data_IF_791160818823
#
_entry.id   IF_791160818823
#
_cell.length_a   1.000
_cell.length_b   1.000
_cell.length_c   1.000
_cell.angle_alpha   90.00
_cell.angle_beta   90.00
_cell.angle_gamma   90.00
#
_symmetry.space_group_name_H-M   'P 1'
#
loop_
_entity.id
_entity.type
_entity.pdbx_description
1 polymer ?
#
# COMPACT_ATOMS: atom_id res chain seq x y z
N UNK A 1 18.36 43.94 -57.17
CA UNK A 1 18.03 45.06 -57.59
C UNK A 1 15.84 44.77 -58.12
N UNK A 2 15.31 45.51 -57.54
CA UNK A 2 14.80 45.56 -55.92
C UNK A 2 13.60 45.50 -55.62
N UNK A 3 13.39 45.02 -54.07
CA UNK A 3 12.32 45.61 -53.51
C UNK A 3 10.28 44.80 -54.42
N UNK A 4 10.01 44.54 -52.95
CA UNK A 4 8.99 44.55 -52.33
C UNK A 4 8.48 43.62 -50.70
N UNK A 5 8.38 44.44 -49.55
CA UNK A 5 8.48 43.77 -48.00
C UNK A 5 6.76 44.36 -47.79
N UNK A 6 6.15 43.05 -47.61
CA UNK A 6 4.81 43.39 -47.21
C UNK A 6 4.97 42.48 -46.14
N UNK A 7 4.59 43.69 -44.88
CA UNK A 7 4.02 42.78 -43.80
C UNK A 7 2.76 42.30 -43.65
N UNK A 8 2.98 41.14 -42.74
CA UNK A 8 1.83 40.09 -42.15
C UNK A 8 1.68 40.32 -40.51
N UNK A 9 1.12 41.06 -40.04
CA UNK A 9 0.85 40.81 -39.06
C UNK A 9 0.19 39.31 -38.04
N UNK A 10 1.06 38.80 -37.11
CA UNK A 10 0.38 37.52 -36.30
C UNK A 10 -0.32 38.15 -35.40
N UNK A 11 -1.32 37.90 -35.34
CA UNK A 11 -2.16 37.75 -34.00
C UNK A 11 -2.18 35.89 -32.96
N UNK A 12 -1.40 37.09 -31.72
CA UNK A 12 -0.81 35.72 -30.60
C UNK A 12 -2.21 35.56 -30.18
N UNK A 13 -1.99 34.75 -29.81
CA UNK A 13 -3.62 33.80 -29.05
C UNK A 13 -3.93 34.08 -27.60
N UNK A 14 -4.91 33.70 -27.03
CA UNK A 14 -5.03 34.23 -25.98
C UNK A 14 -4.85 33.59 -24.53
N UNK A 15 -3.66 32.87 -24.86
CA UNK A 15 -2.81 32.04 -23.93
C UNK A 15 -1.98 32.46 -23.57
N UNK A 16 -0.94 32.97 -24.79
CA UNK A 16 0.19 33.91 -24.41
C UNK A 16 0.17 35.17 -23.14
N UNK A 17 -0.88 35.59 -23.62
CA UNK A 17 -1.20 36.82 -22.91
C UNK A 17 -1.54 36.63 -21.29
N UNK A 18 -1.93 35.49 -21.39
CA UNK A 18 -2.16 35.38 -19.13
C UNK A 18 -1.29 34.80 -19.08
N UNK A 19 -0.18 33.94 -19.72
CA UNK A 19 1.15 33.46 -18.84
C UNK A 19 2.10 34.75 -18.69
N UNK A 20 2.55 35.58 -19.50
CA UNK A 20 3.41 36.66 -19.47
C UNK A 20 2.70 38.14 -18.17
N UNK A 21 1.28 37.92 -18.21
CA UNK A 21 0.65 38.46 -16.29
C UNK A 21 0.85 37.68 -15.10
N UNK A 22 0.72 36.65 -14.73
CA UNK A 22 0.92 35.71 -14.08
C UNK A 22 2.71 35.78 -14.11
N UNK A 23 4.03 35.57 -14.80
CA UNK A 23 5.20 35.82 -14.67
C UNK A 23 5.18 37.22 -14.17
N UNK A 24 4.37 38.37 -14.51
CA UNK A 24 4.58 39.57 -14.13
C UNK A 24 3.89 39.93 -12.67
N UNK A 25 3.00 39.07 -12.37
CA UNK A 25 2.04 38.99 -10.80
C UNK A 25 3.35 38.70 -9.88
N UNK A 26 3.78 37.29 -10.24
CA UNK A 26 4.73 36.34 -9.64
C UNK A 26 6.33 36.91 -9.34
N UNK A 27 6.64 38.04 -9.87
CA UNK A 27 7.94 38.63 -10.33
C UNK A 27 7.90 40.07 -9.31
N UNK A 28 6.07 40.22 -9.04
CA UNK A 28 5.86 41.67 -8.09
C UNK A 28 6.16 40.97 -6.42
N UNK A 29 5.42 39.96 -5.97
CA UNK A 29 5.69 39.95 -4.79
C UNK A 29 7.04 39.10 -4.01
N UNK A 30 8.28 38.77 -5.36
CA UNK A 30 8.99 38.42 -4.69
C UNK A 30 10.55 39.54 -4.29
N UNK A 31 10.23 40.69 -4.55
CA UNK A 31 11.42 41.91 -4.62
C UNK A 31 11.04 42.19 -2.78
N UNK A 32 11.81 41.26 -2.54
CA UNK A 32 12.64 41.48 -1.25
C UNK A 32 14.11 41.37 -0.98
N UNK A 33 14.83 42.72 -0.79
CA UNK A 33 16.71 42.95 -0.68
C UNK A 33 16.32 41.93 0.53
N UNK A 34 17.70 41.47 0.55
CA UNK A 34 18.17 40.18 1.56
C UNK A 34 19.95 40.65 1.26
N UNK A 35 20.06 41.75 2.52
CA UNK A 35 21.51 41.90 3.09
C UNK A 35 22.18 40.81 3.13
N UNK A 36 23.54 40.42 2.95
CA UNK A 36 24.01 39.35 3.24
C UNK A 36 24.72 39.05 4.15
N UNK A 37 24.07 39.86 5.78
CA UNK A 37 24.50 40.23 7.07
C UNK A 37 24.04 40.01 8.11
N UNK A 38 23.29 38.55 8.29
CA UNK A 38 22.70 38.84 9.41
C UNK A 38 21.79 37.58 9.66
N UNK A 39 22.53 36.39 9.93
CA UNK A 39 22.16 35.16 10.42
C UNK A 39 21.83 35.25 11.83
N UNK A 40 20.21 35.06 12.12
CA UNK A 40 19.44 34.67 13.54
C UNK A 40 18.41 34.06 13.08
N UNK A 41 18.02 32.87 13.94
CA UNK A 41 16.77 32.03 13.59
C UNK A 41 15.52 33.13 14.19
N UNK A 42 14.49 33.44 13.12
CA UNK A 42 12.87 33.31 13.06
C UNK A 42 11.88 33.22 12.21
N UNK A 43 11.42 31.82 12.11
CA UNK A 43 9.85 31.83 11.60
C UNK A 43 9.00 32.67 11.70
N UNK A 44 8.30 33.26 10.35
CA UNK A 44 7.44 34.60 10.50
C UNK A 44 6.61 33.16 10.01
N UNK A 45 5.07 33.47 10.40
CA UNK A 45 3.70 32.73 10.32
C UNK A 45 3.25 33.92 8.44
N UNK A 46 2.77 32.81 7.80
CA UNK A 46 1.91 33.23 6.40
C UNK A 46 0.60 33.70 7.09
N UNK A 47 0.37 34.99 6.61
CA UNK A 47 -1.44 35.12 6.88
C UNK A 47 -1.81 34.99 6.15
N UNK A 48 -3.44 34.65 7.08
CA UNK A 48 -4.81 33.88 6.77
C UNK A 48 -5.48 34.60 5.21
N UNK A 49 -4.92 35.65 4.77
CA UNK A 49 -5.10 36.41 3.58
C UNK A 49 -4.20 35.65 2.10
N UNK A 50 -3.04 34.78 2.37
CA UNK A 50 -2.04 34.40 1.79
C UNK A 50 -2.58 32.42 1.53
N UNK A 51 -3.10 32.09 2.46
CA UNK A 51 -4.01 31.32 2.33
C UNK A 51 -5.27 31.20 1.94
N UNK A 52 -5.63 32.12 1.80
CA UNK A 52 -7.28 32.69 0.96
C UNK A 52 -7.20 32.88 -0.44
N UNK A 53 -5.99 33.12 -0.86
CA UNK A 53 -5.93 33.29 -2.12
C UNK A 53 -5.29 32.10 -2.70
N UNK A 54 -4.38 31.38 -2.31
CA UNK A 54 -4.15 30.34 -2.93
C UNK A 54 -5.32 28.97 -2.83
N UNK A 55 -6.33 29.17 -1.93
CA UNK A 55 -7.41 28.36 -1.65
C UNK A 55 -8.54 28.53 -2.87
N UNK A 56 -8.67 30.11 -3.51
CA UNK A 56 -9.15 30.89 -4.28
C UNK A 56 -8.92 30.28 -5.66
N UNK A 57 -7.62 30.45 -5.86
CA UNK A 57 -6.93 29.85 -7.12
C UNK A 57 -6.65 28.37 -7.38
N UNK A 58 -6.74 27.29 -6.52
CA UNK A 58 -7.06 26.32 -6.37
C UNK A 58 -8.34 25.89 -7.04
N UNK A 59 -9.39 26.36 -6.17
CA UNK A 59 -10.91 26.62 -6.66
C UNK A 59 -11.42 27.04 -8.48
N UNK A 60 -10.42 27.92 -8.59
CA UNK A 60 -10.84 28.70 -9.87
C UNK A 60 -9.88 27.54 -10.96
N UNK A 61 -8.76 27.06 -11.34
CA UNK A 61 -7.98 26.23 -11.57
C UNK A 61 -9.10 24.77 -11.88
N UNK A 62 -10.18 24.35 -10.74
CA UNK A 62 -10.78 23.09 -10.70
C UNK A 62 -11.73 23.45 -11.52
N UNK A 63 -12.11 24.59 -11.87
CA UNK A 63 -13.48 24.90 -13.08
C UNK A 63 -13.18 24.30 -14.31
N UNK A 64 -11.75 24.70 -14.69
CA UNK A 64 -11.54 24.38 -16.22
C UNK A 64 -10.75 23.14 -16.47
N UNK A 65 -11.53 22.35 -15.33
CA UNK A 65 -11.17 20.67 -16.37
C UNK A 65 -12.27 20.39 -17.50
N UNK A 66 -11.80 19.89 -18.43
CA UNK A 66 -12.46 19.07 -19.49
C UNK A 66 -13.73 18.44 -19.23
N UNK A 67 -15.13 18.59 -19.30
CA UNK A 67 -16.00 17.91 -19.13
C UNK A 67 -16.04 16.67 -19.83
N UNK A 68 -14.91 15.55 -19.61
CA UNK A 68 -14.71 13.69 -19.57
C UNK A 68 -16.31 13.51 -20.02
N UNK A 69 -16.25 12.65 -20.86
CA UNK A 69 -17.55 11.66 -20.54
C UNK A 69 -17.98 11.32 -18.96
N UNK A 70 -19.61 11.46 -18.81
CA UNK A 70 -20.23 11.25 -17.71
C UNK A 70 -19.63 9.35 -17.10
N UNK A 71 -18.42 9.12 -16.56
CA UNK A 71 -18.18 8.50 -15.56
C UNK A 71 -19.72 7.32 -15.03
N UNK A 72 -19.99 6.39 -15.25
CA UNK A 72 -21.00 5.51 -14.48
C UNK A 72 -20.56 5.20 -13.43
N UNK A 73 -21.11 5.91 -12.30
CA UNK A 73 -20.15 5.64 -10.72
C UNK A 73 -20.55 4.47 -10.16
N UNK A 74 -20.16 4.17 -9.61
CA UNK A 74 -19.78 3.19 -8.85
C UNK A 74 -21.24 2.29 -8.23
N UNK A 75 -22.27 1.35 -8.46
CA UNK A 75 -23.51 1.54 -8.51
C UNK A 75 -23.00 -0.03 -6.84
N UNK A 76 -22.63 -0.49 -6.88
CA UNK A 76 -22.49 -1.83 -6.43
C UNK A 76 -21.73 -1.71 -5.08
N UNK A 77 -21.39 -1.04 -4.35
CA UNK A 77 -20.71 -0.58 -2.89
C UNK A 77 -20.37 -2.05 -2.04
N UNK A 78 -19.51 -2.65 -1.49
CA UNK A 78 -19.00 -2.98 -0.52
C UNK A 78 -18.64 -2.34 0.52
N UNK A 79 -18.89 -2.36 1.58
CA UNK A 79 -17.72 -1.60 2.81
C UNK A 79 -17.73 -2.80 3.63
N UNK A 80 -16.27 -2.51 3.86
CA UNK A 80 -15.40 -3.60 5.01
C UNK A 80 -14.59 -3.20 6.06
N UNK A 81 -15.50 -3.85 7.32
CA UNK A 81 -15.29 -3.04 8.46
C UNK A 81 -14.61 -3.71 9.20
N UNK A 82 -13.64 -2.99 9.81
CA UNK A 82 -12.65 -3.53 10.85
C UNK A 82 -13.48 -4.05 11.88
N UNK A 83 -13.25 -5.15 12.26
CA UNK A 83 -13.14 -5.85 13.81
C UNK A 83 -12.51 -5.07 14.79
N UNK A 84 -12.92 -4.10 15.87
CA UNK A 84 -11.98 -3.37 16.47
C UNK A 84 -11.07 -4.11 17.73
N UNK A 85 -9.89 -3.95 18.01
CA UNK A 85 -9.39 -4.48 19.61
C UNK A 85 -10.26 -4.31 20.73
N UNK A 86 -11.26 -3.37 20.92
CA UNK A 86 -12.04 -3.00 22.00
C UNK A 86 -13.31 -4.43 21.84
N UNK A 87 -13.77 -4.34 20.97
CA UNK A 87 -14.66 -5.89 20.46
C UNK A 87 -13.82 -7.11 20.91
N UNK A 88 -13.04 -7.36 20.26
CA UNK A 88 -12.08 -8.45 20.81
C UNK A 88 -12.08 -8.46 22.37
N UNK A 89 -11.48 -7.67 22.84
CA UNK A 89 -10.87 -7.92 24.09
C UNK A 89 -12.16 -7.59 24.98
N UNK A 90 -13.42 -7.27 24.72
CA UNK A 90 -14.99 -7.30 25.31
C UNK A 90 -14.95 -8.37 25.45
N UNK A 91 -15.34 -9.45 24.24
CA UNK A 91 -15.77 -10.53 23.93
C UNK A 91 -14.60 -11.65 24.95
N UNK A 92 -13.25 -11.05 25.11
CA UNK A 92 -12.51 -12.10 26.16
C UNK A 92 -12.83 -11.57 27.27
N UNK A 93 -13.15 -10.77 28.18
CA UNK A 93 -13.55 -10.02 29.44
C UNK A 93 -15.10 -10.99 29.65
N UNK A 94 -15.66 -11.00 28.61
CA UNK A 94 -16.73 -11.89 29.17
C UNK A 94 -16.71 -13.34 29.23
N UNK A 95 -15.65 -13.99 28.71
CA UNK A 95 -15.16 -15.56 29.07
C UNK A 95 -14.13 -15.26 30.43
N UNK A 96 -13.91 -14.19 30.97
CA UNK A 96 -12.73 -13.83 32.72
C UNK A 96 -11.05 -14.48 31.69
N UNK A 97 -10.77 -13.99 30.52
CA UNK A 97 -9.48 -14.11 29.78
C UNK A 97 -9.28 -12.82 28.95
N UNK A 98 -9.42 -11.86 29.69
CA UNK A 98 -9.26 -10.56 29.40
C UNK A 98 -7.67 -10.15 30.14
N UNK A 99 -7.05 -9.43 29.13
CA UNK A 99 -5.86 -9.29 29.60
C UNK A 99 -5.64 -8.42 30.87
N UNK A 100 -4.93 -8.37 31.73
CA UNK A 100 -5.08 -7.87 32.98
C UNK A 100 -4.54 -5.81 32.95
N UNK A 101 -3.80 -6.26 31.40
CA UNK A 101 -2.71 -4.52 31.41
C UNK A 101 -3.54 -3.65 30.11
N UNK A 102 -4.77 -3.76 29.56
CA UNK A 102 -4.98 -3.00 28.86
C UNK A 102 -5.21 -1.42 28.52
N UNK A 103 -5.05 -0.40 28.57
CA UNK A 103 -5.82 0.67 28.47
C UNK A 103 -7.24 1.28 27.89
N UNK A 104 -8.00 0.59 28.63
CA UNK A 104 -9.29 0.28 28.72
C UNK A 104 -10.47 1.96 27.64
N UNK A 105 -10.06 2.86 28.63
CA UNK A 105 -10.41 4.20 27.86
C UNK A 105 -9.83 4.47 26.52
N UNK A 106 -8.40 4.56 26.07
CA UNK A 106 -7.45 4.17 25.08
C UNK A 106 -8.98 3.43 23.81
N UNK A 107 -8.64 2.49 24.16
CA UNK A 107 -9.66 1.08 23.57
C UNK A 107 -11.06 1.73 22.99
N UNK A 108 -12.03 2.31 24.23
CA UNK A 108 -12.57 2.47 24.19
C UNK A 108 -13.32 3.97 23.45
N UNK A 109 -12.51 4.93 23.71
CA UNK A 109 -12.32 6.27 22.40
C UNK A 109 -12.13 5.51 20.81
N UNK A 110 -10.82 4.78 20.67
CA UNK A 110 -10.54 4.52 19.14
C UNK A 110 -11.98 3.98 18.80
N UNK A 111 -12.73 2.96 19.19
CA UNK A 111 -13.91 2.07 19.13
C UNK A 111 -14.92 3.19 18.51
N UNK A 112 -15.31 4.23 19.49
CA UNK A 112 -15.78 5.26 18.88
C UNK A 112 -16.07 5.98 17.59
N UNK A 113 -14.82 6.19 17.58
CA UNK A 113 -14.04 7.02 16.75
C UNK A 113 -14.72 6.48 15.04
N UNK A 114 -14.05 4.92 15.33
CA UNK A 114 -14.36 4.22 13.92
C UNK A 114 -15.40 4.15 14.02
N UNK A 115 -16.35 3.73 14.95
CA UNK A 115 -17.56 3.28 15.00
C UNK A 115 -18.90 4.76 14.10
N UNK A 116 -18.13 5.84 14.70
CA UNK A 116 -18.35 7.35 14.16
C UNK A 116 -17.90 7.20 12.26
N UNK A 117 -16.59 6.81 12.13
CA UNK A 117 -16.55 6.80 11.00
C UNK A 117 -17.09 5.68 9.94
N UNK A 118 -17.31 4.95 10.42
CA UNK A 118 -18.32 3.63 9.78
C UNK A 118 -19.69 4.40 9.39
N UNK A 119 -19.93 4.67 10.40
CA UNK A 119 -21.74 5.12 10.41
C UNK A 119 -21.45 6.63 9.06
N UNK A 120 -20.45 7.09 9.19
CA UNK A 120 -20.24 7.80 7.96
C UNK A 120 -20.18 8.04 6.76
N UNK A 121 -19.36 6.57 6.16
CA UNK A 121 -18.59 5.97 5.09
C UNK A 121 -20.25 5.34 4.92
N UNK A 122 -21.26 4.21 5.49
CA UNK A 122 -22.11 3.89 5.33
C UNK A 122 -23.34 4.91 4.96
N UNK A 123 -23.66 5.95 5.77
CA UNK A 123 -24.34 6.68 5.36
C UNK A 123 -24.42 7.28 4.06
N UNK A 124 -23.00 7.83 3.75
CA UNK A 124 -22.49 8.25 2.60
C UNK A 124 -23.13 7.55 1.07
N UNK A 125 -22.37 6.01 1.48
CA UNK A 125 -22.95 4.86 0.29
C UNK A 125 -24.12 4.82 0.15
N UNK A 126 -25.15 4.79 1.06
CA UNK A 126 -26.38 4.86 1.17
C UNK A 126 -27.36 5.77 0.29
N UNK A 127 -26.43 7.03 0.24
CA UNK A 127 -26.65 7.72 -0.44
C UNK A 127 -26.88 8.06 -1.99
N UNK A 128 -25.23 7.66 -2.67
CA UNK A 128 -24.31 7.78 -3.61
C UNK A 128 -24.65 6.91 -4.51
N UNK A 129 -24.85 5.10 -3.87
CA UNK A 129 -24.75 4.27 -4.33
C UNK A 129 -26.12 3.74 -4.51
N UNK A 130 -26.52 2.66 -5.55
CA UNK A 130 -27.57 1.83 -5.75
C UNK A 130 -27.76 0.81 -4.96
N UNK A 131 -26.52 0.39 -4.58
CA UNK A 131 -26.55 -0.95 -3.60
C UNK A 131 -25.69 -1.22 -2.75
N UNK A 132 -25.87 -1.32 -1.49
CA UNK A 132 -24.85 -1.37 -0.43
C UNK A 132 -24.74 -2.29 0.44
N UNK A 133 -23.95 -3.45 0.58
CA UNK A 133 -23.32 -4.31 1.51
C UNK A 133 -22.50 -4.04 2.42
N UNK A 134 -22.74 -4.30 3.77
CA UNK A 134 -21.72 -3.77 4.76
C UNK A 134 -21.13 -5.26 5.49
N UNK A 135 -20.26 -5.73 5.58
CA UNK A 135 -19.75 -7.03 6.23
C UNK A 135 -18.27 -6.58 7.18
N UNK A 136 -18.36 -7.27 8.06
CA UNK A 136 -16.88 -7.10 9.38
C UNK A 136 -16.11 -7.85 8.28
N UNK A 137 -14.98 -7.57 8.37
CA UNK A 137 -14.06 -7.83 7.93
C UNK A 137 -13.38 -9.15 8.28
N UNK A 138 -13.96 -9.83 9.62
CA UNK A 138 -13.83 -11.12 10.07
C UNK A 138 -14.39 -12.41 9.83
N UNK A 139 -16.00 -11.51 9.07
CA UNK A 139 -16.84 -12.17 8.35
C UNK A 139 -17.04 -12.12 6.81
N UNK A 140 -15.96 -11.18 6.30
CA UNK A 140 -15.39 -11.57 4.81
C UNK A 140 -15.14 -12.36 4.14
N UNK A 141 -15.91 -12.98 2.58
CA UNK A 141 -15.56 -14.25 2.15
C UNK A 141 -15.58 -14.03 0.61
N UNK A 142 -15.22 -14.82 -0.07
CA UNK A 142 -15.16 -14.75 -1.81
C UNK A 142 -16.52 -14.14 -2.41
N UNK A 143 -17.69 -14.54 -1.27
CA UNK A 143 -19.18 -14.55 -1.65
C UNK A 143 -19.50 -12.97 -1.64
N UNK A 144 -18.87 -12.19 -0.70
CA UNK A 144 -19.65 -11.17 -0.89
C UNK A 144 -18.42 -10.04 -1.72
N UNK A 145 -17.56 -10.89 -2.44
CA UNK A 145 -16.83 -10.08 -3.27
C UNK A 145 -16.58 -10.60 -4.91
N UNK A 146 -17.98 -11.07 -5.26
CA UNK A 146 -18.95 -11.65 -6.08
C UNK A 146 -18.47 -10.44 -7.52
N UNK A 147 -18.45 -10.70 -8.64
CA UNK A 147 -18.19 -10.25 -9.72
C UNK A 147 -19.56 -8.77 -10.00
N UNK A 148 -20.17 -8.70 -9.08
CA UNK A 148 -21.15 -7.60 -9.32
C UNK A 148 -20.83 -6.46 -8.52
N UNK A 149 -19.88 -6.79 -7.64
CA UNK A 149 -19.31 -5.45 -6.47
C UNK A 149 -18.14 -4.35 -7.92
N UNK A 150 -18.50 -3.83 -7.64
CA UNK A 150 -18.27 -3.18 -8.59
C UNK A 150 -16.91 -1.74 -8.00
N UNK A 151 -17.13 -1.41 -6.63
CA UNK A 151 -15.71 -0.40 -5.34
C UNK A 151 -16.06 -1.21 -4.05
N UNK A 152 -14.89 -1.60 -3.41
CA UNK A 152 -14.74 -2.15 -2.40
C UNK A 152 -14.54 -0.67 -1.48
N UNK A 153 -15.35 -0.31 -0.81
CA UNK A 153 -14.41 0.63 0.53
C UNK A 153 -14.43 -0.27 2.10
N UNK A 154 -13.05 -0.18 2.36
CA UNK A 154 -12.36 -0.79 3.23
C UNK A 154 -12.30 0.49 4.42
N UNK A 155 -13.02 0.44 5.77
CA UNK A 155 -12.97 1.31 6.82
C UNK A 155 -12.40 0.56 7.98
N UNK A 156 -11.04 1.14 8.32
CA UNK A 156 -10.19 0.64 9.21
C UNK A 156 -9.07 1.91 8.92
N UNK A 157 -7.67 0.55 9.22
CA UNK A 157 -6.49 1.41 8.64
C UNK A 157 -5.51 0.19 7.12
N UNK A 158 -4.69 0.39 7.12
CA UNK A 158 -3.84 -0.22 6.33
C UNK A 158 -3.83 -2.18 6.37
N UNK A 159 -3.53 -2.79 7.45
CA UNK A 159 -4.35 -3.99 7.59
C UNK A 159 -5.92 -4.15 7.24
N UNK A 160 -6.91 -3.54 7.34
CA UNK A 160 -7.67 -4.00 6.65
C UNK A 160 -7.88 -3.82 5.07
N UNK A 161 -7.30 -2.93 4.47
CA UNK A 161 -7.40 -2.60 3.13
C UNK A 161 -6.33 -4.20 2.51
N UNK A 162 -5.69 -4.84 3.04
CA UNK A 162 -4.69 -5.76 2.84
C UNK A 162 -5.63 -6.95 3.03
N UNK A 163 -6.07 -7.14 4.02
CA UNK A 163 -7.23 -8.17 4.73
C UNK A 163 -8.05 -8.16 3.58
N UNK A 164 -8.77 -7.50 2.66
CA UNK A 164 -9.88 -7.26 2.09
C UNK A 164 -9.50 -7.39 0.86
N UNK A 165 -7.94 -6.99 0.11
CA UNK A 165 -7.65 -7.33 -0.99
C UNK A 165 -7.33 -8.92 -1.46
N UNK A 166 -6.86 -9.50 -0.40
CA UNK A 166 -7.13 -11.05 -0.62
C UNK A 166 -7.98 -11.66 -0.77
N UNK A 167 -9.36 -11.56 -0.99
CA UNK A 167 -10.64 -11.51 -1.51
C UNK A 167 -11.03 -10.96 -2.98
N UNK A 168 -9.92 -9.96 -3.38
CA UNK A 168 -10.26 -9.52 -4.70
C UNK A 168 -9.50 -10.29 -5.71
N UNK A 169 -10.48 -10.82 -6.65
CA UNK A 169 -10.09 -11.83 -7.57
C UNK A 169 -8.32 -11.71 -8.50
N UNK A 170 -8.00 -12.59 -8.51
CA UNK A 170 -6.75 -13.67 -8.92
C UNK A 170 -6.43 -14.43 -9.68
N UNK A 171 -7.77 -14.72 -10.38
CA UNK A 171 -8.06 -16.00 -10.89
C UNK A 171 -6.38 -15.59 -12.67
N UNK A 172 -5.42 -15.78 -12.20
CA UNK A 172 -4.20 -16.00 -13.39
C UNK A 172 -4.32 -15.32 -14.98
N UNK A 173 -4.84 -13.87 -14.82
CA UNK A 173 -5.16 -13.56 -16.23
C UNK A 173 -4.46 -12.01 -15.79
N UNK A 174 -3.84 -11.59 -16.25
CA UNK A 174 -3.03 -10.11 -16.34
C UNK A 174 -3.97 -8.75 -16.40
N UNK A 175 -5.53 -9.12 -16.67
CA UNK A 175 -6.39 -8.56 -16.47
C UNK A 175 -6.84 -8.47 -14.98
N UNK A 176 -7.32 -6.94 -14.46
CA UNK A 176 -7.50 -6.93 -13.02
C UNK A 176 -8.63 -7.44 -13.37
N UNK A 177 -9.82 -7.89 -12.20
CA UNK A 177 -11.08 -8.51 -12.31
C UNK A 177 -11.32 -8.70 -10.51
N UNK A 178 -12.62 -7.95 -10.36
CA UNK A 178 -13.06 -7.89 -9.26
C UNK A 178 -13.05 -6.24 -8.90
N UNK A 179 -13.94 -6.01 -8.03
CA UNK A 179 -13.82 -4.42 -7.82
C UNK A 179 -12.51 -3.01 -7.50
N UNK A 180 -13.17 -2.08 -7.56
CA UNK A 180 -11.90 -1.01 -7.26
C UNK A 180 -11.39 -1.12 -5.68
N UNK A 181 -10.82 -1.36 -5.38
CA UNK A 181 -10.43 -0.58 -3.70
C UNK A 181 -10.35 0.81 -3.18
N UNK A 182 -10.76 1.40 -2.30
CA UNK A 182 -10.72 2.29 -1.13
C UNK A 182 -10.68 1.96 -0.14
N UNK A 183 -9.35 2.77 0.22
CA UNK A 183 -9.31 2.21 1.69
C UNK A 183 -9.45 3.40 2.39
N UNK A 184 -10.71 3.70 3.53
CA UNK A 184 -10.57 4.71 5.00
C UNK A 184 -9.96 4.95 6.06
N UNK A 185 -9.05 5.50 6.62
CA UNK A 185 -8.30 5.46 8.17
C UNK A 185 -9.33 6.16 8.64
N UNK A 186 -10.09 5.15 9.86
CA UNK A 186 -11.22 5.20 10.44
C UNK A 186 -10.68 5.86 12.08
N UNK A 187 -9.22 6.06 12.08
CA UNK A 187 -8.92 6.46 13.28
C UNK A 187 -6.97 7.26 12.62
N UNK A 188 -6.73 8.25 11.99
CA UNK A 188 -5.37 8.24 11.75
C UNK A 188 -4.73 8.90 12.60
N UNK A 189 -3.24 8.72 12.36
CA UNK A 189 -2.72 8.65 12.88
C UNK A 189 -2.24 10.59 13.72
N UNK A 190 -2.48 10.39 14.77
CA UNK A 190 -2.34 12.41 15.61
C UNK A 190 -1.19 12.80 14.98
N UNK A 191 -0.77 14.27 14.15
CA UNK A 191 0.36 15.03 13.93
C UNK A 191 1.34 14.86 14.72
N UNK A 192 1.26 15.06 16.55
CA UNK A 192 2.07 15.02 17.53
C UNK A 192 2.60 13.38 17.33
N UNK A 193 1.79 12.76 16.86
CA UNK A 193 2.41 11.09 16.72
C UNK A 193 3.29 10.65 15.84
N UNK A 194 3.38 11.64 15.11
CA UNK A 194 4.29 11.32 13.64
C UNK A 194 5.39 11.55 13.82
N UNK A 195 6.31 12.43 14.33
CA UNK A 195 7.89 12.52 15.49
C UNK A 195 8.17 11.90 16.03
N UNK A 196 7.49 10.92 16.68
CA UNK A 196 7.59 10.09 17.53
C UNK A 196 6.98 8.79 17.56
N UNK A 197 6.95 8.19 17.06
CA UNK A 197 5.88 6.86 16.70
C UNK A 197 6.75 5.86 17.72
N UNK A 198 7.61 5.68 18.32
CA UNK A 198 8.18 4.94 19.52
C UNK A 198 8.10 6.07 20.57
N UNK A 199 7.82 7.12 20.47
CA UNK A 199 7.24 7.40 21.96
C UNK A 199 6.05 7.12 22.74
N UNK A 200 6.37 6.72 24.34
CA UNK A 200 5.54 6.81 25.46
C UNK A 200 3.99 6.95 25.47
N UNK A 201 3.94 8.13 24.51
CA UNK A 201 2.98 9.06 24.47
C UNK A 201 2.14 8.69 23.19
N UNK A 202 2.66 7.95 22.13
CA UNK A 202 2.21 7.15 21.15
C UNK A 202 1.59 6.64 21.25
N UNK A 203 -0.19 6.22 20.48
CA UNK A 203 -0.76 4.64 20.53
C UNK A 203 -0.25 4.27 19.31
N UNK A 204 0.28 3.01 19.91
CA UNK A 204 1.22 2.05 19.02
C UNK A 204 0.09 1.50 17.88
N UNK A 205 -1.21 1.66 18.04
CA UNK A 205 -1.85 0.79 17.21
C UNK A 205 -2.70 1.94 16.02
N UNK A 206 -2.49 2.85 15.83
CA UNK A 206 -3.03 3.86 15.03
C UNK A 206 -2.59 3.94 14.03
N UNK A 207 -2.89 3.57 13.02
CA UNK A 207 -2.37 3.47 10.92
C UNK A 207 -2.03 4.89 10.77
N UNK A 208 -0.60 5.04 10.40
CA UNK A 208 -0.69 5.89 9.21
C UNK A 208 -1.92 6.34 7.99
N UNK A 209 -2.06 5.52 7.51
CA UNK A 209 -2.71 5.05 6.40
C UNK A 209 -1.97 5.17 5.19
N UNK A 210 -0.95 4.67 4.62
CA UNK A 210 -0.19 4.74 3.48
C UNK A 210 -1.26 4.15 2.22
N UNK A 211 -2.21 3.07 2.52
CA UNK A 211 -2.67 2.50 1.19
C UNK A 211 -4.12 2.95 1.70
N UNK A 212 -4.09 4.08 2.29
CA UNK A 212 -5.77 4.77 2.70
C UNK A 212 -5.84 5.80 1.96
N UNK A 213 -6.85 6.46 0.67
CA UNK A 213 -7.21 7.12 -0.02
C UNK A 213 -7.71 8.31 0.76
N UNK A 214 -8.64 8.03 1.98
CA UNK A 214 -9.40 8.75 2.63
C UNK A 214 -9.23 8.68 4.03
N UNK A 215 -9.57 9.87 4.59
CA UNK A 215 -9.28 9.88 6.39
C UNK A 215 -10.70 9.97 7.11
N UNK A 216 -11.09 9.69 8.42
CA UNK A 216 -12.54 10.35 9.02
C UNK A 216 -12.27 11.90 9.08
N UNK A 217 -10.78 12.37 9.07
CA UNK A 217 -10.86 13.85 8.36
C UNK A 217 -11.54 14.25 7.30
N UNK A 218 -11.50 13.29 5.80
CA UNK A 218 -12.03 14.19 4.25
C UNK A 218 -12.75 12.93 4.07
N UNK A 219 -13.49 12.01 4.30
CA UNK A 219 -14.40 11.28 4.18
C UNK A 219 -15.69 11.77 3.47
N UNK A 220 -16.08 12.88 3.93
CA UNK A 220 -17.45 13.84 3.59
C UNK A 220 -17.47 14.26 1.95
N UNK A 221 -16.15 14.67 1.91
CA UNK A 221 -15.37 15.22 0.56
C UNK A 221 -15.30 13.57 -0.54
N UNK A 222 -14.33 12.99 -0.13
CA UNK A 222 -13.32 12.11 -1.26
C UNK A 222 -14.28 10.87 -1.18
N UNK A 223 -15.52 10.79 -0.46
CA UNK A 223 -16.36 8.93 -0.13
C UNK A 223 -17.21 9.10 -1.76
N UNK A 224 -17.73 10.27 -1.52
CA UNK A 224 -19.11 10.46 -2.27
C UNK A 224 -18.29 10.58 -4.08
N UNK A 225 -17.46 11.58 -3.99
CA UNK A 225 -16.84 11.80 -5.15
C UNK A 225 -16.05 10.30 -6.20
N UNK A 226 -15.39 9.45 -4.84
CA UNK A 226 -14.81 8.29 -5.67
C UNK A 226 -16.36 7.14 -5.91
N UNK A 227 -17.19 7.42 -5.53
CA UNK A 227 -18.26 6.66 -5.88
C UNK A 227 -19.19 7.06 -7.35
N UNK A 228 -19.00 8.44 -7.22
CA UNK A 228 -19.63 9.20 -8.61
C UNK A 228 -18.66 8.72 -9.54
N UNK A 229 -17.53 8.65 -9.79
CA UNK A 229 -16.37 7.95 -10.32
C UNK A 229 -15.44 9.04 -11.20
N UNK A 230 -15.97 10.67 -10.06
CA UNK A 230 -15.13 11.63 -10.16
C UNK A 230 -13.65 11.48 -9.80
N UNK A 231 -13.30 10.52 -9.03
CA UNK A 231 -11.41 10.46 -9.01
C UNK A 231 -11.05 9.16 -9.02
N UNK A 232 -11.87 8.81 -10.52
CA UNK A 232 -11.12 6.96 -11.42
C UNK A 232 -9.33 7.86 -11.99
N UNK A 233 -9.13 9.10 -11.89
CA UNK A 233 -8.00 9.31 -12.30
C UNK A 233 -6.70 8.81 -11.25
N UNK A 234 -7.85 9.23 -9.99
CA UNK A 234 -6.44 8.40 -8.49
C UNK A 234 -6.26 6.76 -8.63
N UNK A 235 -7.01 5.96 -9.68
CA UNK A 235 -6.56 4.89 -9.10
C UNK A 235 -5.54 3.98 -9.98
N UNK A 236 -4.94 3.34 -9.16
CA UNK A 236 -3.35 2.97 -9.31
C UNK A 236 -3.48 1.13 -9.72
N UNK A 237 -2.96 0.86 -10.76
CA UNK A 237 -2.86 -0.64 -10.58
C UNK A 237 -1.46 -1.11 -9.46
N UNK A 238 -1.62 -2.06 -8.46
CA UNK A 238 -0.59 -2.13 -7.36
C UNK A 238 -0.19 -3.86 -7.88
N UNK A 239 0.72 -4.26 -8.45
CA UNK A 239 1.47 -5.56 -8.54
C UNK A 239 0.99 -6.27 -6.96
N UNK A 240 1.25 -7.52 -7.28
CA UNK A 240 0.81 -8.10 -5.98
C UNK A 240 2.11 -10.14 -6.19
N UNK A 241 2.14 -10.36 -5.20
CA UNK A 241 3.30 -11.43 -4.80
C UNK A 241 1.87 -12.48 -5.08
N UNK A 242 2.31 -13.35 -6.34
CA UNK A 242 1.83 -14.84 -6.25
C UNK A 242 2.62 -15.81 -5.40
N UNK A 243 1.94 -16.26 -4.53
CA UNK A 243 2.56 -17.19 -3.64
C UNK A 243 1.79 -18.84 -3.92
N UNK A 244 2.77 -20.08 -4.05
CA UNK A 244 2.70 -21.38 -4.30
C UNK A 244 2.90 -22.29 -3.15
N UNK A 245 2.22 -23.00 -2.41
CA UNK A 245 2.96 -24.00 -1.73
C UNK A 245 2.75 -25.29 -2.16
N UNK A 246 3.82 -25.89 -2.20
CA UNK A 246 3.76 -27.65 -2.99
C UNK A 246 4.25 -28.34 -1.82
N UNK A 247 3.57 -29.63 -1.21
CA UNK A 247 3.60 -30.15 0.16
C UNK A 247 3.82 -31.42 -1.31
N UNK A 248 4.39 -32.80 0.02
CA UNK A 248 4.09 -34.09 -0.91
C UNK A 248 2.89 -34.38 -1.78
N UNK A 249 1.88 -33.65 -1.06
CA UNK A 249 0.54 -34.73 -1.71
C UNK A 249 -0.67 -33.51 -2.23
N UNK A 250 0.08 -32.08 -1.91
CA UNK A 250 -0.75 -30.85 -2.36
C UNK A 250 -0.42 -30.01 -2.68
N UNK A 251 -0.68 -29.66 -3.81
CA UNK A 251 -0.26 -27.73 -4.47
C UNK A 251 -1.45 -26.74 -4.05
N UNK A 252 -1.52 -26.10 -3.30
CA UNK A 252 -1.84 -24.71 -2.60
C UNK A 252 -1.18 -23.35 -3.08
N UNK A 253 -2.63 -22.82 -3.21
CA UNK A 253 -2.24 -21.24 -4.13
C UNK A 253 -2.72 -20.43 -2.85
N UNK A 254 -1.93 -19.25 -2.48
CA UNK A 254 -2.23 -18.30 -1.20
C UNK A 254 -2.99 -17.30 -2.26
N UNK A 255 -3.85 -16.75 -0.93
CA UNK A 255 -4.11 -15.36 -1.56
C UNK A 255 -3.11 -14.15 -1.89
N UNK A 256 -3.15 -13.75 -2.74
CA UNK A 256 -2.15 -12.57 -3.15
C UNK A 256 -1.82 -11.86 -2.60
N UNK A 257 -0.63 -11.30 -1.91
CA UNK A 257 0.40 -10.94 -1.08
C UNK A 257 0.09 -9.08 -1.80
N UNK A 258 -0.07 -7.77 -1.41
CA UNK A 258 -0.22 -6.67 -1.83
C UNK A 258 1.16 -6.08 -1.39
N UNK A 259 1.74 -5.93 0.03
CA UNK A 259 2.55 -5.70 0.56
C UNK A 259 3.87 -7.05 0.23
N UNK A 260 4.03 -7.50 1.08
CA UNK A 260 4.96 -8.68 1.24
C UNK A 260 4.46 -9.93 1.62
N UNK A 261 5.60 -10.85 1.92
CA UNK A 261 5.12 -12.37 2.99
C UNK A 261 6.29 -13.05 3.81
N UNK A 262 6.41 -13.52 4.86
CA UNK A 262 7.29 -13.81 5.50
C UNK A 262 7.26 -15.52 5.68
N UNK A 263 8.50 -15.78 5.34
CA UNK A 263 8.65 -17.18 5.33
C UNK A 263 9.61 -17.49 6.48
N UNK A 264 9.63 -17.98 7.37
CA UNK A 264 10.15 -18.07 8.68
C UNK A 264 9.36 -19.56 9.50
N UNK A 265 10.63 -19.80 10.77
CA UNK A 265 10.06 -20.60 11.60
C UNK A 265 9.11 -19.94 12.79
N UNK A 266 7.90 -20.41 13.20
CA UNK A 266 6.81 -19.86 13.80
C UNK A 266 7.42 -19.10 15.22
N UNK A 267 8.54 -19.86 15.97
CA UNK A 267 8.90 -19.72 17.17
C UNK A 267 10.60 -18.66 16.83
N UNK A 268 10.13 -17.67 16.96
CA UNK A 268 11.27 -16.57 17.24
C UNK A 268 12.61 -16.90 17.75
N UNK A 269 12.52 -18.00 18.32
CA UNK A 269 13.88 -18.04 19.03
C UNK A 269 14.71 -19.75 18.35
N UNK A 270 13.95 -20.11 17.10
CA UNK A 270 14.60 -21.36 16.34
C UNK A 270 14.75 -20.61 14.73
N UNK A 271 15.81 -21.63 14.93
CA UNK A 271 16.64 -21.19 13.23
C UNK A 271 15.49 -21.83 11.79
N UNK A 272 15.40 -20.73 11.25
CA UNK A 272 14.62 -21.41 9.88
C UNK A 272 15.80 -21.82 8.97
N UNK A 273 15.78 -22.56 8.51
CA UNK A 273 16.64 -23.89 7.51
C UNK A 273 15.88 -23.86 6.36
N UNK A 274 16.38 -23.66 5.29
CA UNK A 274 16.01 -24.22 3.93
C UNK A 274 16.86 -23.78 2.93
N UNK A 275 16.23 -24.08 1.63
CA UNK A 275 17.40 -23.56 0.51
C UNK A 275 16.40 -22.86 -0.68
N UNK A 276 16.99 -21.59 -0.82
CA UNK A 276 16.94 -20.60 -1.41
C UNK A 276 17.27 -21.00 -2.61
N UNK A 277 16.77 -21.00 -3.77
CA UNK A 277 16.67 -20.71 -5.33
C UNK A 277 15.91 -19.59 -5.97
N UNK A 278 16.82 -18.96 -6.83
CA UNK A 278 16.03 -17.97 -8.03
C UNK A 278 16.62 -19.08 -9.46
N UNK A 279 15.35 -18.83 -10.03
CA UNK A 279 15.23 -19.50 -11.28
C UNK A 279 14.64 -18.79 -12.40
N UNK A 280 14.84 -19.04 -13.38
CA UNK A 280 14.32 -18.92 -14.82
C UNK A 280 12.60 -19.49 -14.76
N UNK A 281 11.56 -18.85 -15.37
CA UNK A 281 10.16 -19.03 -14.88
C UNK A 281 9.93 -20.31 -15.99
N UNK A 282 10.98 -20.21 -17.38
CA UNK A 282 10.76 -21.14 -18.59
C UNK A 282 11.12 -22.25 -18.60
N UNK A 283 11.95 -22.85 -16.79
CA UNK A 283 12.28 -24.12 -16.88
C UNK A 283 13.39 -24.95 -17.44
N UNK A 284 14.13 -23.79 -18.08
CA UNK A 284 15.26 -24.27 -19.21
C UNK A 284 16.04 -24.15 -18.26
N UNK A 285 16.88 -24.72 -17.45
CA UNK A 285 18.24 -23.99 -16.50
C UNK A 285 19.55 -24.07 -17.51
N UNK A 286 19.72 -22.91 -17.93
CA UNK A 286 20.81 -22.19 -18.18
C UNK A 286 21.90 -22.11 -16.90
N UNK A 287 22.78 -23.57 -16.51
CA UNK A 287 23.93 -23.30 -15.64
C UNK A 287 24.70 -22.16 -15.80
N UNK A 288 24.98 -21.36 -16.68
CA UNK A 288 25.55 -20.24 -16.80
C UNK A 288 25.24 -19.26 -16.47
N UNK A 289 23.81 -19.05 -16.00
CA UNK A 289 23.53 -17.60 -15.86
C UNK A 289 23.75 -16.96 -14.53
N UNK A 290 24.00 -15.83 -14.68
CA UNK A 290 24.55 -15.82 -13.43
C UNK A 290 23.65 -15.14 -12.36
N UNK A 291 22.56 -14.98 -13.01
CA UNK A 291 21.33 -14.73 -12.43
C UNK A 291 20.62 -15.44 -11.30
N UNK A 292 20.74 -17.13 -11.82
CA UNK A 292 20.33 -18.10 -11.14
C UNK A 292 21.13 -18.36 -10.46
N UNK A 293 20.57 -18.77 -8.85
CA UNK A 293 21.01 -19.69 -7.98
C UNK A 293 20.58 -20.28 -7.46
N UNK A 294 21.46 -20.94 -6.12
CA UNK A 294 20.92 -22.12 -5.51
C UNK A 294 21.91 -21.78 -4.11
N UNK A 295 21.43 -21.36 -2.92
CA UNK A 295 22.14 -21.99 -1.59
C UNK A 295 21.03 -22.62 -0.39
N UNK A 296 21.76 -23.06 0.74
CA UNK A 296 20.99 -23.01 2.15
C UNK A 296 21.21 -22.03 3.01
N UNK A 297 20.51 -21.75 3.60
CA UNK A 297 20.25 -20.59 4.67
C UNK A 297 19.68 -21.47 6.01
N UNK A 298 20.74 -20.30 7.07
CA UNK A 298 20.20 -20.22 8.42
C UNK A 298 19.82 -19.45 8.68
N UNK A 299 18.57 -19.10 9.11
CA UNK A 299 18.76 -17.70 9.31
C UNK A 299 16.72 -17.05 10.51
N UNK A 300 16.82 -16.65 10.59
CA UNK A 300 15.47 -15.68 11.33
C UNK A 300 14.24 -15.78 10.31
N UNK A 301 14.62 -16.12 8.81
CA UNK A 301 13.51 -16.15 8.04
C UNK A 301 13.86 -15.24 6.56
N UNK A 302 12.98 -15.42 5.26
CA UNK A 302 13.48 -14.59 3.97
C UNK A 302 11.42 -13.56 3.95
N UNK A 303 12.28 -12.31 3.68
CA UNK A 303 11.00 -11.41 3.59
C UNK A 303 11.08 -11.32 1.68
N UNK A 304 10.02 -11.29 1.46
CA UNK A 304 9.86 -10.74 -0.21
C UNK A 304 8.58 -10.10 0.08
N UNK A 305 8.88 -8.65 -1.41
CA UNK A 305 8.14 -7.99 -0.93
C UNK A 305 7.78 -6.99 -2.46
N UNK A 306 6.85 -6.99 -2.37
CA UNK A 306 6.67 -5.75 -3.84
C UNK A 306 7.04 -4.27 -3.51
N UNK A 307 6.78 -4.06 -4.57
CA UNK A 307 7.54 -2.26 -4.69
C UNK A 307 6.07 -1.43 -3.62
N UNK A 308 4.96 -2.03 -3.53
CA UNK A 308 3.83 -1.50 -2.39
C UNK A 308 4.51 -1.81 -0.97
N UNK A 309 5.22 -2.51 -0.57
CA UNK A 309 5.47 -3.13 0.32
C UNK A 309 7.08 -2.60 1.21
N UNK A 310 7.47 -2.08 0.07
CA UNK A 310 9.14 -1.59 -0.02
C UNK A 310 8.87 -0.57 0.89
N UNK A 311 8.10 0.37 1.54
CA UNK A 311 7.94 1.49 2.50
C UNK A 311 7.72 0.63 4.02
N UNK A 312 6.84 -0.52 4.25
CA UNK A 312 6.65 -0.89 5.05
C UNK A 312 8.09 -2.02 6.00
N UNK A 313 7.42 -3.51 6.02
CA UNK A 313 8.35 -4.31 6.72
C UNK A 313 10.05 -4.37 5.99
N UNK A 314 9.85 -4.58 4.56
CA UNK A 314 11.04 -4.29 3.69
C UNK A 314 12.18 -3.12 4.09
N UNK A 315 11.66 -1.97 3.93
CA UNK A 315 12.34 -0.39 4.67
C UNK A 315 12.86 -0.89 6.06
N UNK A 316 11.70 -1.32 7.58
CA UNK A 316 12.46 -1.74 8.54
C UNK A 316 13.23 -2.54 8.66
N UNK A 317 13.40 -3.61 7.66
CA UNK A 317 14.61 -4.80 7.82
C UNK A 317 15.91 -4.24 6.81
N UNK A 318 15.92 -3.06 6.40
CA UNK A 318 17.12 -2.19 5.28
C UNK A 318 16.92 -2.71 4.25
N UNK A 319 15.35 -2.88 3.56
CA UNK A 319 15.79 -3.05 2.33
C UNK A 319 15.77 -1.84 1.46
N UNK A 320 15.60 -1.60 -0.05
CA UNK A 320 15.47 0.03 -0.66
C UNK A 320 13.91 0.09 -0.61
N UNK A 321 14.11 1.11 -0.33
CA UNK A 321 12.53 2.45 -0.33
C UNK A 321 12.26 2.99 -1.69
N UNK A 322 13.46 2.90 -2.47
CA UNK A 322 13.69 4.05 -3.42
C UNK A 322 13.02 3.11 -4.83
N UNK A 323 12.39 2.07 -4.68
CA UNK A 323 11.80 1.03 -5.57
C UNK A 323 10.68 2.12 -6.06
N UNK A 324 10.38 2.16 -7.68
CA UNK A 324 9.30 2.63 -8.29
C UNK A 324 8.26 1.71 -8.08
N UNK A 325 7.10 2.05 -7.54
CA UNK A 325 5.95 1.59 -7.23
C UNK A 325 4.93 0.74 -8.69
N UNK A 326 5.29 1.24 -9.73
CA UNK A 326 5.02 0.34 -10.80
C UNK A 326 5.69 -0.43 -11.20
N UNK A 327 7.12 -0.59 -10.29
CA UNK A 327 7.68 -1.69 -11.06
C UNK A 327 7.08 -3.32 -10.87
N UNK A 328 7.28 -4.20 -11.40
CA UNK A 328 6.88 -5.83 -10.90
C UNK A 328 8.40 -6.15 -10.19
N UNK A 329 9.61 -5.94 -10.59
CA UNK A 329 10.11 -6.76 -9.67
C UNK A 329 9.74 -6.70 -8.26
N UNK A 330 10.48 -7.99 -7.72
CA UNK A 330 9.77 -8.10 -6.30
C UNK A 330 11.36 -8.03 -5.32
N UNK A 331 10.98 -7.06 -4.14
CA UNK A 331 12.77 -7.22 -3.34
C UNK A 331 11.99 -8.54 -2.56
N UNK A 332 13.68 -9.56 -2.06
CA UNK A 332 13.65 -10.22 -1.03
C UNK A 332 15.12 -9.97 0.17
N UNK A 333 14.63 -10.39 0.76
CA UNK A 333 16.09 -9.98 1.92
C UNK A 333 15.87 -11.47 3.06
N UNK A 334 16.87 -12.11 2.89
CA UNK A 334 17.25 -13.35 4.03
C UNK A 334 17.59 -12.82 5.46
N UNK A 335 16.81 -12.81 6.34
CA UNK A 335 16.96 -12.30 7.64
C UNK A 335 18.15 -12.83 8.86
N UNK A 336 18.72 -12.02 9.38
CA UNK A 336 20.24 -12.23 10.42
C UNK A 336 21.09 -13.62 9.52
N UNK A 337 21.15 -14.01 8.28
CA UNK A 337 21.92 -15.12 7.78
C UNK A 337 22.77 -14.97 8.65
N UNK A 338 23.04 -16.81 8.98
CA UNK A 338 24.17 -17.60 9.73
C UNK A 338 25.29 -17.63 8.71
N UNK A 339 26.24 -17.14 8.78
CA UNK A 339 27.13 -17.49 7.90
C UNK A 339 28.69 -18.19 8.49
N UNK A 340 29.25 -19.36 8.41
CA UNK A 340 30.11 -20.02 8.74
C UNK A 340 31.24 -19.15 7.93
N UNK A 341 32.55 -19.73 9.02
CA UNK A 341 34.28 -19.21 8.55
C UNK A 341 34.52 -19.97 7.28
N UNK A 342 34.26 -20.95 6.80
CA UNK A 342 34.47 -21.87 5.66
C UNK A 342 33.76 -21.61 4.17
N UNK A 343 32.53 -20.49 4.68
CA UNK A 343 31.59 -20.18 3.34
C UNK A 343 31.75 -19.30 2.52
N UNK A 344 31.61 -19.47 1.30
CA UNK A 344 31.63 -17.86 0.60
C UNK A 344 31.08 -16.68 0.67
N UNK A 345 31.45 -16.05 2.02
CA UNK A 345 30.88 -14.95 2.27
C UNK A 345 30.52 -13.91 1.27
N UNK A 346 31.36 -13.79 -0.10
CA UNK A 346 30.88 -12.67 -0.24
C UNK A 346 29.46 -13.07 -1.55
N UNK A 347 29.62 -14.44 -2.04
CA UNK A 347 28.73 -15.33 -2.36
C UNK A 347 27.78 -14.83 -1.81
N UNK A 348 27.61 -15.69 -0.46
CA UNK A 348 26.40 -15.14 0.82
C UNK A 348 26.31 -14.10 0.89
N UNK A 349 26.67 -12.99 0.83
CA UNK A 349 26.18 -11.74 1.39
C UNK A 349 25.75 -11.24 -0.14
N UNK A 350 26.11 -11.36 -1.17
CA UNK A 350 25.52 -10.81 -2.46
C UNK A 350 24.15 -11.51 -2.57
N UNK A 351 24.00 -12.61 -2.54
CA UNK A 351 22.66 -13.41 -3.00
C UNK A 351 21.57 -13.45 -1.68
N UNK A 352 22.00 -13.07 -0.99
CA UNK A 352 20.94 -12.82 0.56
C UNK A 352 19.70 -11.80 0.71
N UNK A 353 20.14 -11.06 -0.18
CA UNK A 353 19.35 -9.74 -0.25
C UNK A 353 19.18 -9.48 -1.96
N UNK A 354 18.31 -8.58 -2.74
CA UNK A 354 17.94 -8.34 -4.15
C UNK A 354 16.59 -8.38 -4.78
N UNK A 355 16.72 -8.32 -6.12
CA UNK A 355 15.53 -8.18 -7.01
C UNK A 355 15.30 -9.21 -7.33
N UNK A 356 14.18 -9.81 -8.06
CA UNK A 356 13.68 -10.74 -8.77
C UNK A 356 12.86 -10.07 -9.93
N UNK A 357 12.97 -10.07 -10.93
CA UNK A 357 12.13 -9.78 -12.22
C UNK A 357 11.17 -10.64 -12.54
N UNK A 358 10.55 -10.53 -13.49
CA UNK A 358 9.42 -10.86 -13.62
C UNK A 358 9.57 -11.86 -14.37
N UNK A 359 11.23 -12.32 -15.36
CA UNK A 359 11.26 -13.64 -16.01
C UNK A 359 11.56 -14.57 -14.62
N UNK A 360 11.81 -14.15 -13.56
CA UNK A 360 12.34 -15.22 -12.42
C UNK A 360 11.30 -15.36 -11.39
N UNK A 361 11.50 -16.21 -10.92
CA UNK A 361 11.35 -16.64 -9.03
C UNK A 361 12.21 -17.16 -8.44
N UNK A 362 11.51 -17.05 -7.17
CA UNK A 362 12.06 -17.63 -5.72
C UNK A 362 11.65 -18.70 -5.62
N UNK A 363 12.24 -20.05 -5.27
CA UNK A 363 11.89 -21.29 -4.77
C UNK A 363 12.75 -21.11 -3.74
N UNK A 364 11.81 -21.73 -2.70
CA UNK A 364 12.11 -21.83 -0.86
C UNK A 364 12.27 -23.26 -0.57
N UNK A 365 13.14 -24.39 -0.96
CA UNK A 365 12.62 -25.49 0.21
C UNK A 365 12.86 -25.68 1.63
N UNK A 366 11.96 -25.88 1.98
CA UNK A 366 12.14 -26.03 3.30
C UNK A 366 12.52 -27.13 4.13
N UNK A 367 13.40 -26.79 4.99
CA UNK A 367 14.16 -27.75 5.52
C UNK A 367 14.17 -27.76 6.92
N UNK A 368 13.47 -27.05 8.04
CA UNK A 368 12.90 -27.44 9.64
C UNK A 368 11.92 -28.37 9.36
N UNK A 369 11.39 -28.60 10.80
CA UNK A 369 10.22 -29.51 11.03
C UNK A 369 8.92 -29.04 10.75
N UNK A 370 8.99 -27.13 11.63
CA UNK A 370 7.85 -26.45 11.32
C UNK A 370 8.34 -25.35 10.98
N UNK A 371 7.61 -24.69 9.46
CA UNK A 371 7.46 -23.53 9.19
C UNK A 371 6.61 -23.19 9.06
N UNK A 372 6.49 -21.90 8.50
CA UNK A 372 4.88 -20.71 8.08
C UNK A 372 5.42 -19.69 7.11
N UNK A 373 4.44 -19.86 6.26
CA UNK A 373 4.78 -18.40 5.38
C UNK A 373 3.20 -17.35 6.01
N UNK A 374 3.45 -16.34 6.06
CA UNK A 374 2.44 -15.38 6.79
C UNK A 374 2.56 -14.08 5.38
N UNK A 375 1.16 -14.27 5.24
CA UNK A 375 0.78 -13.12 3.80
C UNK A 375 0.32 -12.07 4.64
N UNK A 376 1.19 -10.60 4.23
CA UNK A 376 0.86 -9.39 4.73
C UNK A 376 0.00 -8.85 6.43
N UNK A 377 1.25 -9.88 6.64
CA UNK A 377 1.47 -9.86 7.87
C UNK A 377 0.42 -11.43 8.81
N UNK A 378 0.83 -11.36 9.99
CA UNK A 378 0.03 -12.57 10.63
C UNK A 378 -1.30 -12.85 10.78
N UNK A 379 -1.99 -12.21 10.29
CA UNK A 379 -3.52 -12.86 9.88
C UNK A 379 -3.83 -14.22 9.15
N UNK A 380 -3.43 -14.03 7.83
CA UNK A 380 -3.19 -15.09 6.87
C UNK A 380 -1.92 -15.72 6.78
N UNK A 381 -1.65 -17.01 7.38
CA UNK A 381 -0.43 -17.86 7.46
C UNK A 381 -0.89 -19.16 7.13
N UNK A 382 0.24 -20.13 6.83
CA UNK A 382 0.10 -21.44 6.55
C UNK A 382 1.05 -22.21 6.75
N UNK A 383 0.70 -23.01 7.43
CA UNK A 383 2.01 -24.06 8.08
C UNK A 383 2.67 -24.99 6.70
N UNK A 384 4.07 -24.45 6.82
CA UNK A 384 4.93 -25.36 6.08
C UNK A 384 5.70 -26.65 7.23
N UNK A 385 6.03 -27.81 6.77
CA UNK A 385 6.66 -29.19 6.75
C UNK A 385 7.75 -28.81 6.32
N UNK A 386 8.52 -30.19 6.59
CA UNK A 386 10.11 -30.78 6.39
C UNK A 386 9.89 -31.33 4.79
N UNK A 387 10.41 -30.11 3.65
CA UNK A 387 10.12 -30.81 2.19
C UNK A 387 9.47 -29.94 1.58
N UNK A 388 8.67 -29.17 2.33
CA UNK A 388 7.26 -28.31 1.50
C UNK A 388 8.27 -27.34 0.38
N UNK A 389 7.56 -27.10 -0.85
CA UNK A 389 8.44 -25.64 -1.52
C UNK A 389 7.60 -25.07 -1.65
N UNK A 390 7.98 -23.26 -1.23
CA UNK A 390 7.21 -22.10 -1.64
C UNK A 390 7.55 -21.48 -2.67
N UNK A 391 6.89 -21.78 -3.98
CA UNK A 391 6.99 -20.52 -5.11
C UNK A 391 6.93 -19.28 -4.64
N UNK A 392 7.42 -18.30 -5.11
CA UNK A 392 6.78 -16.89 -4.80
C UNK A 392 7.43 -16.07 -5.97
N UNK A 393 6.53 -15.24 -7.11
CA UNK A 393 6.38 -14.34 -8.51
C UNK A 393 5.71 -13.28 -7.98
N UNK A 394 5.90 -12.63 -9.33
CA UNK A 394 4.99 -11.34 -9.13
C UNK A 394 3.92 -11.34 -10.55
N UNK A 395 4.06 -12.84 -10.42
CA UNK A 395 2.66 -13.09 -12.05
C UNK A 395 1.39 -13.13 -11.12
N UNK A 396 0.50 -12.46 -10.41
CA UNK A 396 -0.17 -12.17 -9.36
C UNK A 396 -1.36 -11.01 -10.20
N UNK A 397 -2.45 -11.10 -10.56
CA UNK A 397 -3.20 -10.58 -11.01
C UNK A 397 -3.44 -8.84 -10.09
N UNK A 398 -2.97 -7.80 -10.86
CA UNK A 398 -2.73 -6.83 -10.04
C UNK A 398 -4.22 -5.82 -9.28
N UNK A 399 -3.95 -5.38 -8.31
CA UNK A 399 -4.51 -4.83 -7.42
C UNK A 399 -5.38 -3.69 -8.10
N UNK A 400 -6.83 -2.95 -8.33
CA UNK A 400 -7.00 -1.82 -8.73
C UNK A 400 -7.25 -1.10 -7.64
N UNK A 401 -6.48 0.19 -6.83
CA UNK A 401 -6.75 0.81 -5.85
C UNK A 401 -6.45 2.10 -6.02
N UNK A 402 -7.11 2.98 -5.14
CA UNK A 402 -7.30 4.10 -5.34
C UNK A 402 -6.19 4.94 -4.34
N UNK A 403 -4.81 5.50 -5.13
CA UNK A 403 -3.96 5.94 -4.08
C UNK A 403 -3.65 7.56 -4.51
N UNK A 404 -2.91 8.08 -3.27
CA UNK A 404 -2.67 9.16 -3.03
C UNK A 404 -0.70 9.42 -3.67
N UNK A 405 -0.21 8.00 -3.87
CA UNK A 405 1.22 8.10 -4.21
C UNK A 405 1.39 7.80 -5.89
N UNK A 406 1.65 9.27 -6.41
CA UNK A 406 2.09 9.32 -8.03
C UNK A 406 3.10 8.80 -8.49
#
# INVERSE_FOLDING_TARGET
HPRREQHRSGKSSPIQHSYTKLQAFVRSICRFHVDPKAATHKSWPLTTATHHCIMLAARALRRQAPRGTRSIGYKRVLVVVKFTPYEAYTQLKLQGKAPKALRWERLKERHANHQACVEQVVSVAKREADSVTVVSRDALSRHHVDDDVDLLISVGGDGTVLSSAHFVDSQSSDEPRGPVVLGVNSDPTRAHERLGACSRTSDERRSLGALCFASARNLEDVVPRAIRGELDAAIQKRHRLAVTIRGSLSETRMPPALNDILVAHPSPAAVSRFRLDRLRNDFCPSPDDPDEFSFNVWSSGLWVSTPTGATGVMASAGGDMGVDVNSRDLQYLVREHLVGENDDVAFVRDKSHGFVDEEHHLKVRWNSQHGRVYIDGHHTAFDLELGDQVLVSSHAAPLRIFSNVV
#
